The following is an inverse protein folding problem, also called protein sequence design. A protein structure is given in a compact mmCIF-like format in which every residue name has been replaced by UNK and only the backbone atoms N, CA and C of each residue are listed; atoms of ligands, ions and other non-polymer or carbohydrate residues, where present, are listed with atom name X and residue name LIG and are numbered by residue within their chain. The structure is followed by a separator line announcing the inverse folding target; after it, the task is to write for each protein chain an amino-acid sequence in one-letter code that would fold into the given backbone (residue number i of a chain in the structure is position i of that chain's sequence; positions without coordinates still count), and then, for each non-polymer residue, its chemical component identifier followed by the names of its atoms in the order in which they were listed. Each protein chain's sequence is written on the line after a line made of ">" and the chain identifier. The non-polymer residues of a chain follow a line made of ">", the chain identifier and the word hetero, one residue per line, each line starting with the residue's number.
data_IF_730007664228
#
_entry.id   IF_730007664228
#
_cell.length_a   1.000
_cell.length_b   1.000
_cell.length_c   1.000
_cell.angle_alpha   90.00
_cell.angle_beta   90.00
_cell.angle_gamma   90.00
#
_symmetry.space_group_name_H-M   'P 1'
#
loop_
_entity.id
_entity.type
_entity.pdbx_description
1 polymer ?
#
# COMPACT_ATOMS: atom_id res chain seq x y z
N UNK A 1 63.39 21.00 40.50
CA UNK A 1 62.32 21.72 40.24
C UNK A 1 61.87 21.62 38.45
N UNK A 2 60.82 22.04 38.41
CA UNK A 2 59.68 22.13 39.24
C UNK A 2 58.34 21.57 38.45
N UNK A 3 57.77 20.70 39.61
CA UNK A 3 56.27 19.87 39.33
C UNK A 3 55.37 20.97 39.52
N UNK A 4 55.25 22.08 40.06
CA UNK A 4 54.76 23.07 40.51
C UNK A 4 53.98 24.11 39.15
N UNK A 5 55.40 24.05 38.27
CA UNK A 5 54.59 25.00 36.94
C UNK A 5 53.79 23.92 36.24
N UNK A 6 54.21 22.85 35.86
CA UNK A 6 53.78 21.76 34.88
C UNK A 6 51.82 21.88 35.12
N UNK A 7 52.12 21.78 36.72
CA UNK A 7 50.48 21.53 37.24
C UNK A 7 49.59 23.00 36.93
N UNK A 8 50.24 24.31 37.57
CA UNK A 8 49.67 25.55 37.33
C UNK A 8 49.21 26.25 36.02
N UNK A 9 50.78 25.01 34.25
CA UNK A 9 50.07 25.24 33.25
C UNK A 9 48.85 24.74 32.69
N UNK A 10 48.66 23.23 33.33
CA UNK A 10 47.59 22.82 33.01
C UNK A 10 46.12 22.63 33.42
N UNK A 11 46.00 23.24 34.94
CA UNK A 11 44.89 24.03 35.62
C UNK A 11 44.53 24.92 34.68
N UNK A 12 45.24 26.04 33.83
CA UNK A 12 44.99 27.02 33.38
C UNK A 12 44.37 26.95 32.30
N UNK A 13 45.11 25.87 31.22
CA UNK A 13 44.64 25.26 30.47
C UNK A 13 43.49 24.33 30.22
N UNK A 14 42.70 23.95 31.24
CA UNK A 14 41.54 22.93 31.66
C UNK A 14 40.83 23.88 31.44
N UNK A 15 40.86 25.01 32.46
CA UNK A 15 40.09 26.17 33.04
C UNK A 15 39.62 26.80 31.71
N UNK A 16 40.33 27.32 30.42
CA UNK A 16 40.05 28.09 29.55
C UNK A 16 39.03 27.57 28.39
N UNK A 17 39.34 25.94 28.34
CA UNK A 17 38.75 25.06 27.37
C UNK A 17 37.65 24.77 28.06
N UNK A 18 37.21 25.29 28.92
CA UNK A 18 35.72 24.74 29.82
C UNK A 18 35.06 26.18 29.53
N UNK A 19 35.54 27.61 29.84
CA UNK A 19 34.59 28.25 29.44
C UNK A 19 34.72 28.89 28.65
N UNK A 20 35.36 28.50 26.97
CA UNK A 20 35.18 28.08 25.79
C UNK A 20 34.04 27.35 24.99
N UNK A 21 34.07 26.17 26.02
CA UNK A 21 32.77 25.08 25.37
C UNK A 21 31.59 26.26 26.20
N UNK A 22 31.27 26.39 27.41
CA UNK A 22 30.63 27.05 27.92
C UNK A 22 29.56 27.87 27.24
N UNK A 23 29.87 29.12 26.68
CA UNK A 23 30.16 30.00 25.94
C UNK A 23 29.48 29.61 24.32
N UNK A 24 30.36 28.85 23.69
CA UNK A 24 29.69 28.28 22.91
C UNK A 24 28.20 27.37 22.90
N UNK A 25 28.28 26.78 24.08
CA UNK A 25 26.73 25.73 24.17
C UNK A 25 25.66 26.87 23.96
N UNK A 26 25.95 28.39 25.20
CA UNK A 26 24.62 29.15 25.27
C UNK A 26 24.41 29.88 24.21
N UNK A 27 25.36 30.29 22.90
CA UNK A 27 25.17 31.03 22.12
C UNK A 27 24.49 30.09 20.63
N UNK A 28 25.41 28.74 21.05
CA UNK A 28 24.05 28.02 20.14
C UNK A 28 22.71 27.69 20.52
N UNK A 29 22.71 27.43 21.60
CA UNK A 29 20.91 27.55 22.45
C UNK A 29 19.97 28.63 22.39
N UNK A 30 20.70 29.91 22.58
CA UNK A 30 19.88 31.27 22.14
C UNK A 30 19.16 31.47 20.49
N UNK A 31 20.36 31.02 19.55
CA UNK A 31 20.14 31.05 18.48
C UNK A 31 18.98 29.74 17.55
N UNK A 32 18.91 28.49 18.59
CA UNK A 32 17.90 28.08 18.11
C UNK A 32 16.62 28.30 18.93
N UNK A 33 16.49 28.55 19.53
CA UNK A 33 14.99 28.78 20.33
C UNK A 33 14.54 30.05 19.16
N UNK A 34 15.24 31.38 18.79
CA UNK A 34 14.48 32.37 17.64
C UNK A 34 14.06 31.63 16.41
N UNK A 35 15.13 30.43 16.48
CA UNK A 35 14.88 30.32 14.56
C UNK A 35 13.77 29.06 14.60
N UNK A 36 13.57 28.26 15.71
CA UNK A 36 12.02 27.17 16.03
C UNK A 36 11.11 28.30 16.05
N UNK A 37 11.17 29.17 16.59
CA UNK A 37 9.62 30.12 17.19
C UNK A 37 9.24 30.65 15.37
N UNK A 38 10.46 31.38 14.61
CA UNK A 38 10.31 31.76 13.46
C UNK A 38 9.96 31.16 12.27
N UNK A 39 10.84 30.20 12.72
CA UNK A 39 10.17 28.74 11.36
C UNK A 39 8.85 28.41 11.33
N UNK A 40 8.29 28.00 13.04
CA UNK A 40 7.38 27.63 13.33
C UNK A 40 6.34 28.39 12.83
N UNK A 41 6.13 30.08 12.80
CA UNK A 41 5.13 30.61 12.39
C UNK A 41 5.16 30.99 10.68
N UNK A 42 6.05 30.87 10.13
CA UNK A 42 5.75 31.05 8.66
C UNK A 42 5.82 30.01 7.96
N UNK A 43 5.94 28.34 8.61
CA UNK A 43 5.55 27.03 8.33
C UNK A 43 4.41 27.12 8.39
N UNK A 44 3.42 27.29 9.54
CA UNK A 44 2.37 27.53 9.92
C UNK A 44 1.47 28.33 8.37
N UNK A 45 1.54 28.99 8.53
CA UNK A 45 0.96 30.21 7.24
C UNK A 45 0.84 30.00 6.10
N UNK A 46 2.33 29.36 5.01
CA UNK A 46 2.28 28.52 4.53
C UNK A 46 1.71 26.96 4.08
N UNK A 47 1.47 26.31 5.23
CA UNK A 47 0.66 24.98 5.23
C UNK A 47 -0.74 25.41 5.54
N UNK A 48 -1.12 26.67 6.09
CA UNK A 48 -2.66 26.83 5.78
C UNK A 48 -3.05 27.19 4.48
N UNK A 49 -2.01 28.26 3.66
CA UNK A 49 -2.25 28.28 2.52
C UNK A 49 -2.30 27.17 1.76
N UNK A 50 -1.75 25.81 1.62
CA UNK A 50 -1.92 24.80 1.07
C UNK A 50 -2.31 23.56 1.12
N UNK A 51 -3.33 23.66 1.76
CA UNK A 51 -4.62 23.04 2.84
C UNK A 51 -3.87 22.03 3.66
N UNK A 52 -3.04 21.84 4.48
CA UNK A 52 -3.14 20.92 5.22
C UNK A 52 -3.94 20.10 6.27
N UNK A 53 -4.21 19.47 6.42
CA UNK A 53 -4.61 19.28 7.12
C UNK A 53 -4.43 19.02 8.90
N UNK A 54 -4.65 19.99 9.12
CA UNK A 54 -4.58 20.51 10.79
C UNK A 54 -5.28 20.38 11.78
N UNK A 55 -4.60 19.52 12.84
CA UNK A 55 -5.27 19.09 14.08
C UNK A 55 -4.68 19.47 15.25
N UNK A 56 -5.78 19.92 16.08
CA UNK A 56 -5.83 20.45 17.36
C UNK A 56 -5.01 19.70 18.54
N UNK A 57 -4.55 19.54 19.03
CA UNK A 57 -4.35 18.65 20.29
C UNK A 57 -3.60 19.39 21.37
N UNK A 58 -4.83 19.90 22.25
CA UNK A 58 -4.92 20.75 23.70
C UNK A 58 -4.42 22.23 22.38
N UNK A 59 -3.03 23.11 23.10
CA UNK A 59 -2.63 24.08 23.16
C UNK A 59 -1.77 24.02 21.24
N UNK A 60 -1.67 23.07 20.62
CA UNK A 60 -0.42 22.53 19.86
C UNK A 60 -1.36 22.10 18.67
N UNK A 61 -0.66 22.88 17.29
CA UNK A 61 -1.20 22.46 16.30
C UNK A 61 -0.58 21.56 15.49
N UNK A 62 -0.86 19.88 15.82
CA UNK A 62 0.12 19.05 14.33
C UNK A 62 -0.50 19.33 13.07
N UNK A 63 0.48 19.24 12.37
CA UNK A 63 -0.16 18.71 10.81
C UNK A 63 0.15 17.16 10.82
N UNK A 64 -1.01 16.75 10.11
CA UNK A 64 -1.34 15.32 10.05
C UNK A 64 -0.09 15.19 8.62
N UNK A 65 0.58 14.59 8.78
CA UNK A 65 1.44 13.55 7.61
C UNK A 65 0.70 13.69 6.74
N UNK A 66 0.98 14.37 5.23
CA UNK A 66 0.25 14.01 3.67
C UNK A 66 0.40 12.47 3.34
N UNK A 67 -0.66 12.02 3.69
CA UNK A 67 -0.40 10.58 2.97
C UNK A 67 -0.84 10.68 1.80
N UNK A 68 -0.01 10.79 0.68
CA UNK A 68 -0.04 10.49 -0.70
C UNK A 68 -0.77 9.24 -0.96
N UNK A 69 -1.56 9.19 -1.84
CA UNK A 69 -2.25 7.72 -1.99
C UNK A 69 -1.06 7.67 -3.41
N UNK A 70 -0.91 6.45 -3.50
CA UNK A 70 0.12 5.21 -4.35
C UNK A 70 -0.51 4.97 -5.45
N UNK A 71 -1.59 5.89 -6.00
CA UNK A 71 -2.20 5.73 -6.93
C UNK A 71 -1.67 6.37 -8.23
N UNK A 72 -1.12 6.35 -9.49
CA UNK A 72 -0.72 7.41 -10.71
C UNK A 72 -1.97 8.17 -10.99
N UNK A 73 -2.52 9.03 -11.07
CA UNK A 73 -3.67 9.86 -12.35
C UNK A 73 -3.66 10.28 -13.61
N UNK A 74 -2.19 9.87 -13.35
CA UNK A 74 -1.19 10.69 -14.72
C UNK A 74 -0.81 9.61 -15.76
N UNK A 75 -1.93 8.33 -15.82
CA UNK A 75 -1.85 7.53 -16.96
C UNK A 75 -1.72 8.02 -17.97
N UNK A 76 -0.96 7.48 -19.34
CA UNK A 76 -0.37 7.44 -20.18
C UNK A 76 -1.43 7.27 -21.32
N UNK A 77 -2.26 8.17 -22.43
CA UNK A 77 -3.72 8.24 -22.98
C UNK A 77 -3.19 6.94 -24.30
N UNK A 78 -1.64 6.49 -24.26
CA UNK A 78 -1.23 5.97 -25.58
C UNK A 78 -0.85 4.54 -25.18
N UNK A 79 -1.15 3.34 -25.42
CA UNK A 79 -0.86 2.17 -24.95
C UNK A 79 0.82 1.81 -25.60
N UNK A 80 1.70 1.19 -24.57
CA UNK A 80 3.00 0.90 -25.00
C UNK A 80 3.17 0.58 -25.75
N UNK A 81 4.23 -0.16 -27.11
CA UNK A 81 4.56 -0.83 -28.25
C UNK A 81 4.67 -2.03 -27.50
N UNK A 82 4.64 -3.54 -28.04
CA UNK A 82 4.42 -4.34 -27.83
C UNK A 82 5.61 -4.94 -27.40
N UNK A 83 7.09 -4.30 -28.44
CA UNK A 83 8.37 -4.58 -28.20
C UNK A 83 8.74 -4.11 -26.94
N UNK A 84 8.24 -3.39 -26.07
CA UNK A 84 8.81 -2.33 -24.97
C UNK A 84 7.69 -2.76 -23.84
N UNK A 85 8.77 -3.79 -23.25
CA UNK A 85 8.06 -5.01 -22.20
C UNK A 85 8.20 -4.04 -20.52
N UNK A 86 9.54 -2.88 -20.58
CA UNK A 86 9.56 -1.98 -19.19
C UNK A 86 8.18 -1.21 -19.55
N UNK A 87 7.87 -0.19 -20.33
CA UNK A 87 6.95 0.04 -20.86
C UNK A 87 5.70 -0.06 -20.62
N UNK A 88 5.22 -1.48 -20.55
CA UNK A 88 3.79 -1.84 -20.37
C UNK A 88 4.07 -2.65 -19.51
N UNK A 89 4.88 -2.86 -18.40
CA UNK A 89 5.41 -3.39 -16.83
C UNK A 89 4.78 -1.56 -15.82
N UNK A 90 5.47 -0.48 -16.84
CA UNK A 90 5.17 0.66 -16.41
C UNK A 90 3.39 1.07 -16.28
N UNK A 91 3.07 0.79 -16.99
CA UNK A 91 1.48 1.43 -17.37
C UNK A 91 1.04 0.40 -17.12
N UNK A 92 1.12 -1.22 -16.38
CA UNK A 92 0.27 -2.11 -16.39
C UNK A 92 0.37 -1.30 -14.22
N UNK A 93 1.65 -0.86 -13.89
CA UNK A 93 1.49 -0.65 -12.87
C UNK A 93 0.86 0.42 -12.27
N UNK A 94 0.80 1.56 -12.94
CA UNK A 94 0.06 2.47 -12.91
C UNK A 94 -1.28 2.32 -12.88
N UNK A 95 -1.50 1.34 -13.26
CA UNK A 95 -3.76 1.32 -13.32
C UNK A 95 -4.13 0.58 -12.61
N UNK A 96 -5.11 1.44 -11.88
CA UNK A 96 -5.44 1.65 -10.78
C UNK A 96 -7.04 1.09 -11.06
N UNK A 97 -7.74 0.48 -12.24
CA UNK A 97 -8.56 -0.27 -12.64
C UNK A 97 -8.40 -1.36 -13.13
N UNK A 98 -9.08 -2.38 -12.82
CA UNK A 98 -9.05 -3.93 -13.40
C UNK A 98 -9.92 -4.76 -13.64
N UNK A 99 -9.70 -5.72 -13.91
CA UNK A 99 -10.43 -7.21 -13.96
C UNK A 99 -9.85 -8.85 -13.17
N UNK A 100 -10.84 -9.01 -12.21
CA UNK A 100 -10.03 -10.26 -11.65
C UNK A 100 -11.11 -11.31 -13.03
N UNK A 101 -9.84 -12.00 -13.67
CA UNK A 101 -10.62 -13.47 -14.46
C UNK A 101 -10.31 -14.70 -13.99
N UNK A 102 -11.25 -15.50 -13.22
CA UNK A 102 -11.26 -16.32 -12.68
C UNK A 102 -11.35 -17.80 -13.34
N UNK A 103 -10.57 -18.90 -13.21
CA UNK A 103 -11.09 -19.85 -13.84
C UNK A 103 -12.52 -20.57 -13.82
N UNK A 104 -13.22 -21.12 -15.03
CA UNK A 104 -14.70 -20.85 -15.06
C UNK A 104 -15.55 -20.17 -14.58
N UNK A 105 -15.72 -18.95 -14.24
CA UNK A 105 -16.12 -17.79 -14.06
C UNK A 105 -17.12 -17.09 -15.16
N UNK A 106 -17.89 -17.13 -14.99
CA UNK A 106 -18.62 -16.65 -16.12
C UNK A 106 -18.50 -15.16 -16.55
N UNK A 107 -17.90 -14.37 -15.75
CA UNK A 107 -17.71 -13.31 -16.34
C UNK A 107 -16.57 -12.30 -15.51
N UNK A 108 -16.14 -11.64 -16.01
CA UNK A 108 -14.58 -11.33 -14.96
C UNK A 108 -15.05 -10.02 -14.11
N UNK A 109 -14.49 -10.19 -12.71
CA UNK A 109 -15.08 -9.04 -11.66
C UNK A 109 -14.53 -7.77 -11.97
N UNK A 110 -14.70 -7.02 -11.52
CA UNK A 110 -14.16 -5.21 -12.12
C UNK A 110 -13.50 -5.11 -10.28
N UNK A 111 -12.39 -4.73 -10.28
CA UNK A 111 -11.56 -4.25 -8.98
C UNK A 111 -11.17 -2.54 -9.05
N UNK A 112 -11.43 -1.90 -8.23
CA UNK A 112 -10.08 -0.86 -7.90
C UNK A 112 -9.46 -1.25 -7.11
N UNK A 113 -7.99 -0.71 -7.21
CA UNK A 113 -6.59 -0.84 -6.84
C UNK A 113 -6.96 0.22 -5.21
N UNK A 114 -6.18 -0.07 -4.17
CA UNK A 114 -7.02 0.77 -2.98
C UNK A 114 -5.30 1.67 -2.99
N UNK A 115 -5.55 2.93 -2.42
CA UNK A 115 -4.93 4.00 -2.31
C UNK A 115 -3.84 3.61 -1.39
N UNK A 116 -3.29 2.51 -0.90
CA UNK A 116 -2.16 2.24 -0.73
C UNK A 116 -1.52 0.22 -0.97
N UNK A 117 -0.47 0.16 -0.46
CA UNK A 117 -0.32 -1.62 -0.91
C UNK A 117 1.04 -1.25 -2.54
N UNK A 118 0.33 -2.63 -2.92
CA UNK A 118 1.29 -2.29 -4.23
C UNK A 118 0.26 -2.86 -5.49
N UNK A 119 1.24 -2.53 -6.42
CA UNK A 119 0.23 -2.95 -7.87
C UNK A 119 -0.16 -4.39 -7.90
N UNK A 120 -0.79 -4.79 -8.50
CA UNK A 120 -1.39 -6.07 -8.75
C UNK A 120 -0.63 -7.26 -9.49
N UNK A 121 -0.11 -8.35 -8.80
CA UNK A 121 0.48 -8.68 -8.79
C UNK A 121 0.35 -9.43 -10.30
N UNK A 122 1.31 -9.97 -10.94
CA UNK A 122 1.46 -10.73 -12.37
C UNK A 122 1.27 -12.19 -12.53
N UNK A 123 0.56 -12.50 -13.41
CA UNK A 123 0.64 -14.02 -13.00
C UNK A 123 -0.90 -14.97 -12.56
N UNK A 124 -0.58 -16.09 -12.52
CA UNK A 124 -1.72 -16.66 -12.08
C UNK A 124 -1.90 -16.40 -10.60
N UNK A 125 -3.05 -17.04 -9.74
CA UNK A 125 -3.16 -16.81 -8.37
C UNK A 125 -4.39 -17.60 -7.95
N UNK A 126 -3.89 -18.15 -6.75
CA UNK A 126 -5.18 -19.00 -5.88
C UNK A 126 -5.58 -17.83 -5.01
N UNK A 127 -6.91 -17.92 -5.09
CA UNK A 127 -7.86 -17.28 -4.64
C UNK A 127 -8.21 -18.17 -3.52
N UNK A 128 -7.90 -17.72 -2.08
CA UNK A 128 -8.48 -18.24 -0.44
C UNK A 128 -9.62 -17.60 -0.20
N UNK A 129 -10.14 -17.81 0.72
CA UNK A 129 -11.34 -16.92 1.73
C UNK A 129 -10.35 -17.05 3.08
N UNK A 130 -10.37 -15.84 3.59
CA UNK A 130 -10.00 -15.50 4.70
C UNK A 130 -10.74 -16.36 6.35
N UNK A 131 -10.06 -17.06 6.80
CA UNK A 131 -10.21 -18.12 8.05
C UNK A 131 -11.52 -17.38 8.28
N UNK A 132 -12.01 -16.00 8.77
CA UNK A 132 -12.73 -15.22 9.84
C UNK A 132 -13.90 -14.53 8.52
N UNK A 133 -13.55 -15.01 7.24
CA UNK A 133 -14.04 -14.03 6.18
C UNK A 133 -13.73 -12.69 6.40
N UNK A 134 -13.16 -12.03 7.23
CA UNK A 134 -12.76 -10.49 7.32
C UNK A 134 -11.27 -10.05 7.79
N UNK A 135 -10.55 -11.09 7.83
CA UNK A 135 -8.97 -10.94 7.42
C UNK A 135 -8.82 -9.91 8.86
N UNK A 136 -9.16 -9.89 9.90
CA UNK A 136 -9.03 -9.00 10.59
C UNK A 136 -7.65 -9.82 11.92
N UNK A 137 -7.63 -10.83 12.39
CA UNK A 137 -6.87 -11.51 13.08
C UNK A 137 -5.30 -12.13 12.14
N UNK A 138 -4.53 -12.76 13.00
CA UNK A 138 -3.33 -13.17 12.30
C UNK A 138 -3.90 -14.78 11.99
N UNK A 139 -3.31 -15.27 10.58
CA UNK A 139 -3.65 -16.71 10.36
C UNK A 139 -2.60 -16.80 9.36
N UNK A 140 -2.44 -17.84 8.94
CA UNK A 140 -1.79 -18.73 7.85
C UNK A 140 -2.82 -19.29 6.50
N UNK A 141 -2.17 -18.64 5.54
CA UNK A 141 -2.50 -18.93 4.03
C UNK A 141 -1.97 -20.56 3.99
N UNK A 142 -2.75 -21.27 3.12
CA UNK A 142 -1.58 -22.51 2.96
C UNK A 142 -1.49 -22.73 1.67
N UNK A 143 -0.06 -22.46 1.42
CA UNK A 143 0.38 -21.66 -0.13
C UNK A 143 1.83 -20.59 0.50
N UNK A 144 2.26 -20.58 1.10
CA UNK A 144 3.49 -19.75 1.02
C UNK A 144 4.87 -20.02 0.75
N UNK A 145 5.28 -19.37 -0.22
CA UNK A 145 6.28 -19.19 -1.34
C UNK A 145 7.39 -20.53 -1.05
N UNK A 146 6.69 -21.82 -1.20
CA UNK A 146 7.59 -22.67 -1.47
C UNK A 146 7.86 -22.92 -2.86
N UNK A 147 8.94 -23.04 -3.65
CA UNK A 147 8.97 -23.48 -4.79
C UNK A 147 7.63 -23.96 -6.16
N UNK A 148 7.13 -23.90 -6.57
CA UNK A 148 6.29 -24.06 -7.54
C UNK A 148 4.80 -24.14 -6.90
N UNK A 149 4.59 -23.11 -5.55
CA UNK A 149 3.58 -22.65 -5.28
C UNK A 149 2.71 -21.54 -5.94
N UNK A 150 1.90 -21.28 -6.40
CA UNK A 150 1.02 -19.97 -7.34
C UNK A 150 0.98 -19.07 -5.73
N UNK A 151 1.31 -17.97 -6.35
CA UNK A 151 1.28 -16.77 -5.30
C UNK A 151 -0.58 -16.61 -4.46
N UNK A 152 -0.63 -16.13 -3.45
CA UNK A 152 -2.66 -16.20 -3.20
C UNK A 152 -2.82 -15.13 -2.88
N UNK A 153 -4.04 -15.00 -3.69
CA UNK A 153 -4.89 -13.79 -3.10
C UNK A 153 -5.89 -13.99 -1.91
N UNK A 154 -5.96 -13.64 -0.84
CA UNK A 154 -7.39 -13.45 -0.13
C UNK A 154 -7.83 -12.30 -0.28
N UNK A 155 -9.47 -13.36 -0.38
CA UNK A 155 -10.61 -12.64 -0.24
C UNK A 155 -11.12 -12.84 1.45
N UNK A 156 -11.70 -11.00 1.42
CA UNK A 156 -12.24 -11.05 2.87
C UNK A 156 -13.15 -9.45 2.51
N UNK A 157 -14.48 -9.93 3.28
CA UNK A 157 -14.77 -9.07 3.45
C UNK A 157 -15.21 -7.42 4.00
N UNK A 158 -15.30 -6.56 3.49
CA UNK A 158 -15.57 -5.45 4.16
C UNK A 158 -16.25 -5.09 5.41
N UNK A 159 -15.87 -4.42 6.60
CA UNK A 159 -16.13 -4.16 8.06
C UNK A 159 -15.23 -4.90 8.98
N UNK A 160 -15.98 -4.93 10.55
CA UNK A 160 -15.38 -5.46 11.74
C UNK A 160 -13.95 -4.55 11.76
N UNK A 161 -13.04 -4.64 10.93
CA UNK A 161 -11.69 -4.03 11.06
C UNK A 161 -11.52 -3.11 9.57
N UNK A 162 -10.11 -1.93 10.24
CA UNK A 162 -9.72 -1.08 8.95
C UNK A 162 -8.95 -1.89 7.99
N UNK A 163 -9.09 -1.20 6.44
CA UNK A 163 -8.35 -1.73 5.60
C UNK A 163 -6.97 -2.26 5.84
N UNK A 164 -6.23 -1.24 6.72
CA UNK A 164 -4.78 -1.42 6.90
C UNK A 164 -4.95 -2.88 7.70
N UNK A 165 -5.43 -2.97 8.49
CA UNK A 165 -5.45 -4.50 9.34
C UNK A 165 -5.53 -5.40 8.46
N UNK A 166 -6.72 -5.80 7.87
CA UNK A 166 -6.81 -6.59 6.83
C UNK A 166 -5.92 -6.79 5.60
N UNK A 167 -5.02 -5.99 5.38
CA UNK A 167 -4.24 -5.91 4.47
C UNK A 167 -2.91 -6.63 5.20
N UNK A 168 -2.53 -5.94 6.60
CA UNK A 168 -1.10 -6.03 7.37
C UNK A 168 -1.59 -8.09 7.72
N UNK A 169 -2.77 -8.29 8.04
CA UNK A 169 -3.14 -9.83 8.84
C UNK A 169 -3.05 -10.53 6.82
N UNK A 170 -3.46 -10.39 5.96
CA UNK A 170 -3.35 -11.00 4.83
C UNK A 170 -1.91 -11.32 4.18
N UNK A 171 -1.02 -9.93 4.45
CA UNK A 171 0.44 -9.58 4.25
C UNK A 171 1.45 -10.88 5.36
N UNK A 172 1.24 -10.52 6.57
CA UNK A 172 1.72 -11.43 6.96
C UNK A 172 0.92 -13.46 7.22
N UNK A 173 0.22 -13.41 6.71
CA UNK A 173 -0.08 -14.40 6.29
C UNK A 173 0.58 -15.51 5.12
N UNK A 174 1.12 -14.26 3.93
CA UNK A 174 1.74 -14.31 3.09
C UNK A 174 0.95 -14.24 1.72
N UNK A 175 0.12 -13.71 1.66
CA UNK A 175 -0.85 -13.32 0.46
C UNK A 175 0.10 -12.56 -0.14
N UNK A 176 -0.19 -12.32 -1.81
CA UNK A 176 0.52 -11.42 -2.54
C UNK A 176 -0.73 -10.33 -3.27
N UNK A 177 -1.97 -10.88 -2.84
CA UNK A 177 -3.08 -9.63 -3.41
C UNK A 177 -3.89 -10.27 -1.86
N UNK A 178 -4.44 -9.17 -1.51
CA UNK A 178 -5.70 -8.72 -0.69
C UNK A 178 -7.19 -8.46 -1.72
N UNK A 179 -8.12 -9.05 -1.66
CA UNK A 179 -9.43 -8.48 -2.21
C UNK A 179 -10.48 -8.15 -1.14
N UNK A 180 -10.98 -7.02 -1.28
CA UNK A 180 -11.72 -7.00 -0.67
C UNK A 180 -13.27 -6.87 -1.02
N UNK A 181 -14.28 -7.39 -0.60
CA UNK A 181 -15.30 -7.32 -1.24
C UNK A 181 -16.46 -6.65 -0.47
N UNK A 182 -16.71 -5.36 -1.03
CA UNK A 182 -17.31 -4.27 -0.64
C UNK A 182 -18.77 -4.61 -0.02
N UNK A 183 -18.99 -3.77 1.14
CA UNK A 183 -20.62 -4.28 1.81
C UNK A 183 -21.39 -3.01 0.94
N UNK A 184 -21.02 -2.18 0.80
CA UNK A 184 -21.78 -0.94 0.38
C UNK A 184 -22.21 -0.83 -1.33
N UNK A 185 -22.86 0.00 -2.16
CA UNK A 185 -23.18 -0.54 -3.17
C UNK A 185 -22.20 0.90 -4.26
N UNK A 186 -22.09 0.11 -5.13
CA UNK A 186 -20.74 1.16 -5.99
C UNK A 186 -19.09 0.05 -5.59
N UNK A 187 -18.20 0.62 -6.61
CA UNK A 187 -17.02 -0.01 -6.53
C UNK A 187 -16.06 1.53 -6.18
N UNK A 188 -14.87 1.06 -5.22
CA UNK A 188 -14.52 2.72 -4.39
C UNK A 188 -12.79 1.76 -4.82
N UNK A 189 -11.95 2.76 -4.70
CA UNK A 189 -10.33 3.21 -4.19
C UNK A 189 -10.91 3.25 -2.68
N UNK A 190 -9.97 2.12 -1.54
CA UNK A 190 -9.98 1.50 -0.36
C UNK A 190 -8.86 2.97 0.15
N UNK A 191 -9.48 3.65 1.09
CA UNK A 191 -8.14 4.33 1.92
C UNK A 191 -8.15 3.85 3.12
N UNK A 192 -6.98 3.73 3.68
CA UNK A 192 -5.98 3.66 4.81
C UNK A 192 -4.77 4.43 4.68
N UNK A 193 -4.61 5.38 5.33
CA UNK A 193 -4.06 6.64 6.07
C UNK A 193 -2.77 5.83 7.01
N UNK A 194 -3.06 4.46 7.59
CA UNK A 194 -2.03 3.73 8.55
C UNK A 194 -1.57 2.57 7.78
N UNK A 195 -1.37 2.46 6.91
CA UNK A 195 -1.37 1.48 5.91
C UNK A 195 -0.46 1.52 4.90
N UNK A 196 0.94 2.24 5.61
CA UNK A 196 2.30 2.66 4.26
C UNK A 196 2.93 1.27 3.95
N UNK A 197 3.07 0.33 5.60
CA UNK A 197 3.72 -0.54 6.05
C UNK A 197 3.25 -1.72 4.40
N UNK A 198 2.01 -2.08 4.01
CA UNK A 198 1.85 -2.84 3.86
C UNK A 198 2.49 -3.12 2.14
N UNK A 199 2.95 -4.22 2.42
CA UNK A 199 4.13 -5.09 0.99
C UNK A 199 3.19 -5.76 -0.03
N UNK A 200 1.94 -5.42 -0.11
CA UNK A 200 0.85 -6.79 -0.55
C UNK A 200 0.08 -5.88 -2.00
N UNK A 201 -0.46 -6.53 -2.84
CA UNK A 201 -1.28 -6.00 -3.91
C UNK A 201 -2.82 -5.66 -2.58
N UNK A 202 -3.71 -4.47 -2.60
CA UNK A 202 -4.93 -4.27 -1.95
C UNK A 202 -5.73 -3.92 -3.04
N UNK A 203 -6.97 -4.85 -3.34
CA UNK A 203 -7.99 -4.15 -4.16
C UNK A 203 -9.46 -4.21 -3.61
N UNK A 204 -10.28 -3.48 -4.28
CA UNK A 204 -11.51 -3.81 -3.80
C UNK A 204 -12.70 -4.64 -5.26
N UNK A 205 -13.29 -4.87 -4.79
CA UNK A 205 -14.30 -5.50 -5.80
C UNK A 205 -15.74 -5.38 -5.76
N UNK A 206 -17.21 -5.00 -6.19
CA UNK A 206 -18.25 -4.95 -6.05
C UNK A 206 -19.13 -5.78 -5.31
N UNK A 207 -20.06 -5.38 -4.35
CA UNK A 207 -20.90 -6.23 -3.20
C UNK A 207 -21.64 -7.43 -4.04
N UNK A 208 -21.75 -7.24 -5.53
CA UNK A 208 -23.08 -8.38 -5.60
C UNK A 208 -22.03 -9.33 -6.65
N UNK A 209 -21.07 -9.31 -6.83
CA UNK A 209 -20.45 -9.92 -7.83
C UNK A 209 -19.40 -10.53 -6.42
N UNK A 210 -18.65 -9.81 -6.19
CA UNK A 210 -17.81 -10.28 -4.58
C UNK A 210 -18.28 -11.36 -4.16
N UNK A 211 -20.02 -10.69 -3.34
CA UNK A 211 -20.50 -11.99 -2.54
C UNK A 211 -20.59 -13.55 -3.11
N UNK A 212 -21.00 -13.05 -4.15
CA UNK A 212 -21.38 -14.31 -5.43
C UNK A 212 -19.72 -15.65 -5.06
N UNK A 213 -18.90 -14.80 -5.13
CA UNK A 213 -17.49 -15.45 -4.82
C UNK A 213 -17.31 -15.73 -3.80
N UNK A 214 -17.61 -15.36 -2.98
CA UNK A 214 -17.35 -15.39 -1.37
C UNK A 214 -18.16 -16.69 -1.25
N UNK A 215 -19.23 -16.49 -1.84
CA UNK A 215 -20.32 -17.98 -1.62
C UNK A 215 -19.96 -18.98 -1.94
N UNK A 216 -18.95 -18.76 -3.07
CA UNK A 216 -18.38 -20.13 -4.04
C UNK A 216 -17.41 -20.60 -3.17
N UNK A 217 -16.21 -20.11 -2.80
CA UNK A 217 -15.25 -20.17 -2.06
C UNK A 217 -15.80 -20.84 -0.42
N UNK A 218 -16.52 -19.88 0.48
CA UNK A 218 -17.21 -20.81 1.51
C UNK A 218 -17.30 -22.10 1.24
N UNK A 219 -18.57 -22.51 -0.17
CA UNK A 219 -18.78 -23.81 -0.22
C UNK A 219 -17.48 -25.15 -0.71
N UNK A 220 -16.70 -24.46 -1.46
CA UNK A 220 -15.57 -25.07 -1.71
C UNK A 220 -14.51 -25.58 -0.40
N UNK A 221 -14.55 -24.71 1.01
CA UNK A 221 -14.21 -25.19 1.75
C UNK A 221 -14.52 -25.88 2.71
N UNK A 222 -16.12 -26.71 2.22
CA UNK A 222 -16.95 -27.68 3.18
C UNK A 222 -16.09 -29.11 3.08
N UNK A 223 -16.05 -29.79 4.16
CA UNK A 223 -15.64 -31.07 3.95
C UNK A 223 -15.79 -32.24 3.06
N UNK A 224 -16.86 -32.07 2.74
CA UNK A 224 -17.84 -33.27 1.40
C UNK A 224 -17.24 -32.27 -0.11
N UNK A 225 -16.68 -31.55 -0.05
CA UNK A 225 -16.53 -30.84 -1.64
C UNK A 225 -15.18 -30.84 -1.83
N UNK A 226 -14.87 -31.42 -3.35
CA UNK A 226 -13.18 -31.38 -3.56
C UNK A 226 -12.63 -30.02 -3.12
N UNK A 227 -11.68 -30.16 -2.42
CA UNK A 227 -11.19 -28.70 -2.51
C UNK A 227 -10.60 -28.27 -4.17
N UNK A 228 -11.44 -27.20 -4.15
CA UNK A 228 -11.55 -26.59 -5.55
C UNK A 228 -10.21 -25.48 -5.49
N UNK A 229 -9.36 -25.40 -5.85
CA UNK A 229 -8.18 -24.20 -5.66
C UNK A 229 -9.13 -23.56 -6.74
N UNK A 230 -9.42 -22.25 -6.31
CA UNK A 230 -9.98 -21.32 -7.65
C UNK A 230 -8.63 -20.55 -8.24
N UNK A 231 -8.38 -20.83 -9.32
CA UNK A 231 -7.93 -19.82 -10.01
C UNK A 231 -7.97 -18.61 -11.02
N UNK A 232 -7.00 -17.75 -10.65
CA UNK A 232 -7.18 -16.41 -12.24
C UNK A 232 -6.38 -15.29 -12.12
N UNK A 233 -6.43 -14.84 -12.32
CA UNK A 233 -5.68 -13.33 -12.55
C UNK A 233 -6.20 -11.66 -12.76
N UNK A 234 -5.36 -10.90 -11.31
CA UNK A 234 -6.10 -9.57 -11.16
C UNK A 234 -5.21 -9.08 -12.80
N UNK A 235 -5.71 -8.56 -13.83
CA UNK A 235 -5.27 -7.83 -14.74
C UNK A 235 -5.96 -6.72 -14.96
N UNK A 236 -5.08 -5.95 -14.71
CA UNK A 236 -4.77 -4.24 -14.62
C UNK A 236 -5.69 -3.86 -16.20
N UNK A 237 -6.98 -2.79 -16.24
CA UNK A 237 -6.95 -2.42 -17.42
C UNK A 237 -6.66 -1.09 -18.08
N UNK A 238 -6.31 -0.08 -18.91
CA UNK A 238 -5.63 0.68 -19.37
C UNK A 238 -6.60 0.96 -20.07
N UNK A 239 -7.10 2.33 -20.38
CA UNK A 239 -8.15 2.59 -21.24
C UNK A 239 -7.35 4.05 -22.07
N UNK A 240 -7.14 4.05 -23.31
CA UNK A 240 -6.64 4.70 -24.40
C UNK A 240 -7.47 5.93 -24.35
N UNK A 241 -6.85 7.22 -25.20
CA UNK A 241 -7.67 8.33 -25.52
C UNK A 241 -9.00 8.09 -26.64
N UNK A 242 -9.25 6.94 -27.30
CA UNK A 242 -10.38 6.58 -27.92
C UNK A 242 -11.14 5.80 -27.73
N UNK A 243 -11.45 5.52 -25.99
CA UNK A 243 -12.12 5.29 -25.00
C UNK A 243 -12.13 3.40 -25.61
N UNK A 244 -10.99 2.82 -26.05
CA UNK A 244 -10.08 1.75 -25.74
C UNK A 244 -9.64 0.83 -24.77
N UNK A 245 -10.24 0.16 -24.41
CA UNK A 245 -9.19 -0.17 -23.19
C UNK A 245 -9.25 -1.98 -23.13
N UNK A 246 -7.93 -2.33 -22.64
CA UNK A 246 -7.33 -2.95 -22.76
C UNK A 246 -5.82 -3.64 -21.79
N UNK A 247 -5.80 -4.41 -21.40
CA UNK A 247 -4.17 -4.80 -20.29
C UNK A 247 -3.24 -4.12 -21.14
N UNK A 248 -2.74 -3.63 -20.22
CA UNK A 248 -1.17 -2.94 -21.05
C UNK A 248 -0.08 -3.67 -21.47
N UNK A 249 -0.30 -4.77 -20.72
CA UNK A 249 0.50 -5.91 -20.92
C UNK A 249 0.58 -7.15 -21.87
N UNK A 250 1.19 -7.35 -23.16
CA UNK A 250 1.20 -8.44 -23.41
C UNK A 250 0.40 -9.83 -23.40
N UNK A 251 0.96 -10.14 -21.98
CA UNK A 251 1.19 -11.71 -21.71
C UNK A 251 -0.45 -11.57 -20.83
N UNK A 252 -0.91 -10.34 -20.19
CA UNK A 252 -2.38 -10.72 -20.08
C UNK A 252 -3.23 -10.46 -21.09
N UNK A 253 -2.84 -9.73 -22.08
CA UNK A 253 -4.07 -9.84 -23.83
C UNK A 253 -3.78 -11.41 -24.05
N UNK A 254 -2.73 -11.99 -24.10
CA UNK A 254 -2.66 -13.45 -24.28
C UNK A 254 -3.69 -14.10 -23.47
N UNK A 255 -3.23 -14.09 -22.23
CA UNK A 255 -4.17 -14.91 -21.32
C UNK A 255 -5.08 -14.73 -21.01
N UNK A 256 -6.02 -13.73 -21.19
CA UNK A 256 -7.44 -13.29 -21.75
C UNK A 256 -7.97 -13.81 -22.87
N UNK A 257 -7.16 -13.72 -24.09
CA UNK A 257 -7.90 -14.47 -25.45
C UNK A 257 -7.86 -16.06 -25.21
N UNK A 258 -6.84 -16.65 -24.63
CA UNK A 258 -6.61 -17.98 -24.21
C UNK A 258 -7.84 -18.92 -23.10
N UNK A 259 -8.52 -17.75 -22.78
CA UNK A 259 -9.51 -18.20 -21.46
C UNK A 259 -10.30 -19.06 -21.96
N UNK A 260 -10.40 -20.56 -21.48
CA UNK A 260 -12.07 -20.89 -21.91
C UNK A 260 -12.92 -20.17 -21.49
N UNK A 261 -13.68 -19.62 -22.28
CA UNK A 261 -15.39 -19.03 -22.26
C UNK A 261 -16.27 -20.24 -21.75
N UNK A 262 -16.60 -20.11 -20.88
CA UNK A 262 -17.66 -21.31 -20.45
C UNK A 262 -18.53 -21.40 -20.58
#
# INVERSE_FOLDING_TARGET
>A
MNRHIALQLLISFLLGTLALSQKKVADHVKGRHAVDEKVKEDSLEELKEKGGNLFKVGEEVLLLPEVESNLNFDQPKRFPSKKNIQKQKEARDGCFWGRLYIEHWPSPIQYMQAHFGLPAPEGDLKFVLAPDTHSCEEYQVGGGATEGELPVAVIALRGVCTFGNKARAAAKAGAALLVVVNTEAGLEHLPAPDAHDVAISVVSVPRDEGGVLLGHLDRALRPNTAPGSVRGRAVPIMCGARSECRPPLVADQDYIRDLPIG
#
